data_IF_043767002294
#
_entry.id   IF_043767002294
#
_cell.length_a   1.000
_cell.length_b   1.000
_cell.length_c   1.000
_cell.angle_alpha   90.00
_cell.angle_beta   90.00
_cell.angle_gamma   90.00
#
_symmetry.space_group_name_H-M   'P 1'
#
loop_
_entity.id
_entity.type
_entity.pdbx_description
1 polymer ?
#
# COMPACT_ATOMS: atom_id res chain seq x y z
N UNK A 1 -13.99 18.07 26.40
CA UNK A 1 -14.83 17.04 26.21
C UNK A 1 -15.54 16.72 24.72
N UNK A 2 -14.60 15.89 23.58
CA UNK A 2 -15.08 15.61 22.57
C UNK A 2 -16.32 14.46 22.82
N UNK A 3 -17.02 14.27 21.89
CA UNK A 3 -17.91 13.20 21.68
C UNK A 3 -17.55 11.74 20.77
N UNK A 4 -17.12 10.95 21.57
CA UNK A 4 -16.67 9.85 20.94
C UNK A 4 -18.09 9.25 20.08
N UNK A 5 -17.78 9.42 18.49
CA UNK A 5 -18.40 8.98 17.53
C UNK A 5 -17.84 7.41 17.76
N UNK A 6 -18.51 6.55 17.30
CA UNK A 6 -18.79 4.85 17.51
C UNK A 6 -18.26 4.98 15.93
N UNK A 7 -16.96 5.00 15.39
CA UNK A 7 -16.45 4.45 14.31
C UNK A 7 -17.42 2.77 14.22
N UNK A 8 -18.49 2.89 13.00
CA UNK A 8 -19.07 1.26 12.55
C UNK A 8 -18.31 1.08 11.68
N UNK A 9 -17.76 -0.34 11.60
CA UNK A 9 -16.66 -1.19 10.80
C UNK A 9 -16.99 -1.20 9.54
N UNK A 10 -16.72 0.00 8.56
CA UNK A 10 -16.72 -0.16 6.96
C UNK A 10 -16.13 -2.07 6.83
N UNK A 11 -16.94 -2.36 6.19
CA UNK A 11 -16.49 -3.92 5.53
C UNK A 11 -15.61 -3.67 4.43
N UNK A 12 -14.46 -3.46 4.51
CA UNK A 12 -13.20 -3.39 3.87
C UNK A 12 -13.07 -4.13 2.59
N UNK A 13 -14.18 -5.43 2.20
CA UNK A 13 -13.93 -5.92 1.30
C UNK A 13 -15.35 -5.72 0.04
N UNK A 14 -15.38 -4.50 -0.11
CA UNK A 14 -16.26 -3.95 -1.42
C UNK A 14 -15.88 -2.98 -1.93
N UNK A 15 -15.25 -2.75 -3.59
CA UNK A 15 -15.35 -2.08 -4.20
C UNK A 15 -13.76 -1.77 -5.14
N UNK A 16 -14.50 -2.51 -5.90
CA UNK A 16 -14.23 -2.24 -7.83
C UNK A 16 -12.45 -1.89 -8.09
N UNK A 17 -11.90 -2.77 -8.59
CA UNK A 17 -10.79 -2.65 -9.52
C UNK A 17 -10.99 -1.30 -10.31
N UNK A 18 -10.28 -0.63 -10.51
CA UNK A 18 -10.41 1.20 -10.66
C UNK A 18 -9.90 0.66 -12.34
N UNK A 19 -10.26 0.53 -13.06
CA UNK A 19 -9.91 0.11 -15.08
C UNK A 19 -9.28 1.60 -15.30
N UNK A 20 -8.52 0.99 -16.40
CA UNK A 20 -7.63 2.35 -16.94
C UNK A 20 -8.58 3.29 -17.78
N UNK A 21 -10.14 3.10 -17.50
CA UNK A 21 -11.49 3.66 -17.92
C UNK A 21 -11.43 5.33 -17.51
N UNK A 22 -10.91 5.43 -16.15
CA UNK A 22 -11.44 6.65 -15.35
C UNK A 22 -9.75 7.39 -14.89
N UNK A 23 -8.91 6.87 -15.22
CA UNK A 23 -7.47 7.62 -15.57
C UNK A 23 -6.38 7.23 -16.67
N UNK A 24 -6.41 7.66 -17.54
CA UNK A 24 -5.59 7.30 -18.44
C UNK A 24 -3.85 7.41 -18.16
N UNK A 25 -3.71 8.54 -17.52
CA UNK A 25 -2.71 8.75 -17.05
C UNK A 25 -2.67 8.65 -15.53
N UNK A 26 -3.07 8.32 -14.91
CA UNK A 26 -2.30 8.17 -13.48
C UNK A 26 -3.57 6.70 -12.90
N UNK A 27 -2.58 5.44 -13.48
CA UNK A 27 -3.27 3.88 -12.49
C UNK A 27 -3.58 3.87 -11.04
N UNK A 28 -4.41 4.82 -10.64
CA UNK A 28 -4.56 4.97 -9.20
C UNK A 28 -5.47 4.07 -8.55
N UNK A 29 -4.49 2.86 -7.89
CA UNK A 29 -5.28 2.29 -7.00
C UNK A 29 -5.82 2.65 -5.72
N UNK A 30 -7.50 2.66 -5.45
CA UNK A 30 -7.71 3.05 -4.28
C UNK A 30 -6.88 1.37 -3.06
N UNK A 31 -6.02 2.14 -2.26
CA UNK A 31 -5.52 1.37 -1.39
C UNK A 31 -5.98 1.27 -0.41
N UNK A 32 -5.64 -0.08 0.29
CA UNK A 32 -4.73 -1.24 0.16
C UNK A 32 -5.17 -2.01 -0.53
N UNK A 33 -4.88 -2.69 -1.40
CA UNK A 33 -5.43 -4.71 -1.99
C UNK A 33 -5.43 -5.53 -0.94
N UNK A 34 -4.95 -5.52 0.30
CA UNK A 34 -5.33 -6.41 1.55
C UNK A 34 -5.09 -5.34 2.77
N UNK A 35 -5.48 -5.60 3.79
CA UNK A 35 -5.48 -4.92 5.03
C UNK A 35 -3.38 -4.87 5.18
N UNK A 36 -3.37 -3.47 5.29
CA UNK A 36 -1.68 -3.15 5.27
C UNK A 36 -0.98 -4.07 6.83
N UNK A 37 0.29 -4.69 6.20
CA UNK A 37 0.54 -5.33 7.35
C UNK A 37 2.30 -4.95 7.24
N UNK A 38 2.92 -4.74 8.16
CA UNK A 38 4.75 -4.82 9.16
C UNK A 38 5.26 -5.50 7.02
N UNK A 39 6.48 -4.46 6.93
CA UNK A 39 7.23 -5.48 6.30
C UNK A 39 7.76 -6.19 6.50
N UNK A 40 7.34 -7.92 5.75
CA UNK A 40 8.16 -8.92 5.72
C UNK A 40 10.12 -8.98 6.39
N UNK A 41 10.31 -10.00 7.28
CA UNK A 41 11.86 -9.87 7.32
C UNK A 41 12.77 -10.08 6.05
N UNK A 42 12.75 -10.62 5.23
CA UNK A 42 12.85 -10.25 3.54
C UNK A 42 13.07 -8.99 2.69
N UNK A 43 12.35 -7.90 2.87
CA UNK A 43 12.71 -6.52 3.38
C UNK A 43 13.58 -5.87 3.68
N UNK A 44 14.13 -5.57 2.50
CA UNK A 44 15.68 -4.54 2.54
C UNK A 44 15.33 -3.22 2.21
N UNK A 45 15.60 -2.56 3.41
CA UNK A 45 15.61 -1.14 3.27
C UNK A 45 17.03 -0.06 3.44
N UNK A 46 16.99 0.76 3.12
CA UNK A 46 17.79 1.70 2.18
C UNK A 46 18.93 1.98 3.23
N UNK A 47 18.31 2.50 4.87
CA UNK A 47 18.83 3.16 6.15
C UNK A 47 18.12 2.50 6.99
N UNK A 48 18.75 2.40 8.16
CA UNK A 48 18.25 2.14 9.87
C UNK A 48 17.03 3.03 10.19
N UNK A 49 17.03 4.54 9.56
CA UNK A 49 16.05 5.15 9.69
C UNK A 49 14.72 4.94 9.10
N UNK A 50 15.12 4.49 7.73
CA UNK A 50 13.69 4.22 7.36
C UNK A 50 13.27 2.25 7.94
N UNK A 51 14.12 1.68 8.27
CA UNK A 51 13.32 0.70 9.18
C UNK A 51 12.66 0.85 10.32
N UNK A 52 13.25 1.85 11.06
CA UNK A 52 13.07 2.24 12.69
C UNK A 52 11.71 2.41 12.39
N UNK A 53 11.69 3.63 11.03
CA UNK A 53 10.26 4.71 10.61
C UNK A 53 8.85 3.35 10.31
N UNK A 54 9.25 2.27 9.55
CA UNK A 54 8.69 1.10 9.16
C UNK A 54 8.12 0.34 10.72
N UNK A 55 8.74 0.14 11.64
CA UNK A 55 8.74 -0.57 12.35
C UNK A 55 8.11 0.00 13.60
N UNK A 56 7.72 1.11 13.71
CA UNK A 56 6.89 1.92 14.66
C UNK A 56 6.21 1.24 14.82
N UNK A 57 5.35 1.68 16.09
CA UNK A 57 4.40 1.12 16.86
C UNK A 57 3.41 1.50 17.63
N UNK A 58 2.29 1.90 17.28
CA UNK A 58 1.36 2.79 18.32
C UNK A 58 0.26 1.88 19.57
N UNK A 59 0.83 2.23 20.74
CA UNK A 59 -0.25 1.63 22.00
C UNK A 59 -1.58 1.45 22.14
N UNK A 60 -1.82 2.65 21.04
CA UNK A 60 -3.10 3.43 20.66
C UNK A 60 -4.11 2.67 19.90
N UNK A 61 -2.73 2.65 18.53
CA UNK A 61 -4.12 2.51 16.91
C UNK A 61 -2.68 1.19 16.87
N UNK A 62 -3.62 0.38 15.91
CA UNK A 62 -3.24 -0.93 15.49
C UNK A 62 -2.63 -0.38 13.85
N UNK A 63 -3.86 0.43 13.53
CA UNK A 63 -3.63 0.51 11.79
C UNK A 63 -3.00 1.68 11.82
N UNK A 64 -1.60 1.84 11.08
CA UNK A 64 -0.76 2.93 10.55
C UNK A 64 -1.71 4.45 10.12
N UNK A 65 -3.05 3.94 9.49
CA UNK A 65 -3.58 4.72 8.86
C UNK A 65 -3.97 5.61 9.60
N UNK A 66 -4.40 5.32 11.09
CA UNK A 66 -5.30 6.26 11.93
C UNK A 66 -4.28 6.44 13.30
N UNK A 67 -2.81 6.51 12.99
CA UNK A 67 -1.87 7.06 13.72
C UNK A 67 -1.38 8.58 13.13
N UNK A 68 -1.47 9.44 13.38
CA UNK A 68 -0.81 10.28 12.90
C UNK A 68 0.29 10.54 13.18
N UNK A 69 1.64 9.63 13.58
CA UNK A 69 2.82 9.58 14.17
C UNK A 69 3.65 8.56 13.14
N UNK A 70 2.57 7.70 12.66
CA UNK A 70 2.81 6.77 11.66
C UNK A 70 3.07 7.30 10.03
N UNK A 71 4.10 7.84 10.04
CA UNK A 71 4.54 8.74 8.86
C UNK A 71 4.30 7.81 7.37
N UNK A 72 5.54 6.74 7.39
CA UNK A 72 5.57 6.51 6.17
C UNK A 72 5.04 4.91 6.11
N UNK A 73 4.81 4.19 4.38
CA UNK A 73 4.64 2.67 4.49
C UNK A 73 5.29 2.31 3.96
N UNK A 74 5.47 0.67 3.91
CA UNK A 74 5.58 0.01 2.76
C UNK A 74 5.07 -0.88 2.34
N UNK A 75 4.50 -0.91 1.17
CA UNK A 75 3.47 -1.88 0.23
C UNK A 75 4.37 -3.33 -0.62
N UNK A 76 4.86 -4.19 0.19
CA UNK A 76 5.66 -5.42 -0.12
C UNK A 76 5.02 -5.83 -1.75
N UNK A 77 3.98 -5.96 -1.92
CA UNK A 77 3.53 -6.14 -2.90
C UNK A 77 3.68 -5.95 -4.63
N UNK A 78 3.69 -4.45 -3.98
CA UNK A 78 4.10 -3.13 -5.21
C UNK A 78 5.69 -3.13 -4.94
N UNK A 79 6.19 -3.11 -4.16
CA UNK A 79 7.66 -2.57 -3.70
C UNK A 79 7.59 -1.28 -3.81
N UNK A 80 7.08 -0.94 -3.48
CA UNK A 80 6.96 1.09 -3.35
C UNK A 80 5.98 1.46 -1.57
N UNK A 81 7.26 2.87 -1.45
CA UNK A 81 6.92 3.53 -0.54
C UNK A 81 6.27 4.27 -0.48
N UNK A 82 5.52 5.25 0.64
CA UNK A 82 4.20 5.57 0.72
C UNK A 82 4.54 6.85 1.89
N UNK A 83 4.17 8.00 1.57
CA UNK A 83 3.52 9.44 3.03
C UNK A 83 2.33 8.89 2.83
N UNK A 84 2.08 8.49 3.97
CA UNK A 84 0.56 8.20 4.55
C UNK A 84 -0.01 9.59 4.57
N UNK A 85 -1.48 9.62 3.89
CA UNK A 85 -2.33 10.77 4.02
C UNK A 85 -3.08 10.36 5.14
N UNK A 86 -3.36 11.24 5.95
CA UNK A 86 -4.06 10.83 7.36
C UNK A 86 -5.63 11.98 7.32
N UNK A 87 -6.32 11.26 6.29
CA UNK A 87 -7.61 12.03 6.06
C UNK A 87 -9.14 10.99 6.63
N UNK A 88 -8.27 9.82 6.95
CA UNK A 88 -9.37 8.63 7.53
C UNK A 88 -9.42 7.99 6.42
N UNK A 89 -8.72 7.86 5.23
CA UNK A 89 -8.64 6.51 4.64
C UNK A 89 -7.06 6.29 4.87
N UNK A 90 -7.40 5.09 3.82
CA UNK A 90 -6.00 4.10 3.54
C UNK A 90 -5.13 4.50 2.31
N UNK A 91 -5.34 6.15 2.31
CA UNK A 91 -4.47 6.58 1.43
C UNK A 91 -2.88 6.93 1.07
N UNK A 92 -2.00 6.43 0.31
CA UNK A 92 -0.40 7.17 0.73
C UNK A 92 -0.03 7.97 -0.53
N UNK A 93 0.80 8.81 -0.70
CA UNK A 93 1.47 9.65 -2.08
C UNK A 93 2.75 9.09 -1.58
N UNK A 94 2.94 8.00 -3.45
CA UNK A 94 4.27 7.34 -3.71
C UNK A 94 5.64 8.46 -3.18
N UNK A 95 6.74 7.37 -2.81
CA UNK A 95 7.99 9.08 -2.60
C UNK A 95 8.70 7.68 -3.67
N UNK A 96 9.96 8.51 -4.29
CA UNK A 96 10.83 8.07 -5.00
C UNK A 96 12.61 7.84 -4.25
N UNK A 97 12.62 9.02 -3.36
CA UNK A 97 13.72 9.36 -2.47
C UNK A 97 13.12 9.09 -1.24
N UNK A 98 14.24 7.86 -0.41
CA UNK A 98 14.31 8.14 1.35
C UNK A 98 14.29 9.99 1.89
N UNK A 99 13.16 9.98 2.89
CA UNK A 99 13.59 11.10 3.53
C UNK A 99 14.45 11.47 4.26
N UNK A 100 14.94 10.40 4.57
CA UNK A 100 16.29 10.45 5.37
C UNK A 100 17.71 10.53 4.85
N UNK A 101 17.76 9.58 3.90
CA UNK A 101 19.38 9.47 3.68
C UNK A 101 19.22 9.61 2.50
N UNK A 102 18.35 10.49 1.59
CA UNK A 102 18.11 10.14 -0.01
C UNK A 102 18.71 9.29 -0.66
N UNK A 103 18.66 8.35 -0.51
CA UNK A 103 18.76 7.14 -1.19
C UNK A 103 17.70 7.32 -2.48
N UNK A 104 17.42 7.05 -3.55
CA UNK A 104 16.51 6.43 -4.55
C UNK A 104 16.18 5.29 -4.12
N UNK A 105 14.75 4.93 -4.05
CA UNK A 105 13.72 3.89 -4.13
C UNK A 105 13.43 3.03 -5.03
N UNK A 106 13.27 1.70 -4.60
CA UNK A 106 12.96 1.05 -6.17
C UNK A 106 11.64 1.49 -6.56
N UNK A 107 11.74 0.93 -7.90
CA UNK A 107 10.86 1.39 -9.22
C UNK A 107 9.31 0.88 -8.31
N UNK A 108 8.22 1.30 -8.10
CA UNK A 108 7.58 1.04 -8.06
C UNK A 108 6.51 -0.30 -9.06
N UNK A 109 6.22 -1.38 -8.70
CA UNK A 109 6.15 -2.41 -9.37
C UNK A 109 4.17 -2.11 -9.85
N UNK A 110 3.66 -1.29 -9.51
CA UNK A 110 2.11 -1.00 -9.62
C UNK A 110 1.59 -1.34 -10.95
N UNK A 111 2.00 -0.60 -11.75
CA UNK A 111 1.65 -0.37 -13.24
C UNK A 111 1.93 -2.13 -13.87
N UNK A 112 2.94 -2.72 -13.47
CA UNK A 112 3.52 -3.85 -13.99
C UNK A 112 2.16 -4.79 -13.63
N UNK A 113 2.35 -5.01 -12.29
CA UNK A 113 1.13 -5.40 -11.41
C UNK A 113 -0.14 -5.33 -12.46
N UNK A 114 -0.85 -4.27 -12.46
CA UNK A 114 -2.33 -3.92 -13.66
C UNK A 114 -1.48 -4.85 -15.08
N UNK A 115 -0.42 -4.54 -15.81
CA UNK A 115 -0.63 -4.80 -16.57
C UNK A 115 -0.48 -6.63 -16.63
N UNK A 116 0.24 -7.50 -15.61
CA UNK A 116 -0.01 -8.90 -15.10
C UNK A 116 -0.91 -9.67 -15.07
N UNK A 117 -1.78 -8.57 -14.53
CA UNK A 117 -3.49 -8.88 -14.41
C UNK A 117 -4.18 -8.42 -14.99
N UNK A 118 -4.45 -7.39 -16.04
CA UNK A 118 -5.14 -7.70 -16.90
C UNK A 118 -4.83 -8.54 -18.26
N UNK A 119 -3.58 -8.92 -18.27
CA UNK A 119 -3.15 -10.53 -19.09
C UNK A 119 -3.69 -11.25 -19.02
N UNK A 120 -4.26 -11.63 -17.61
CA UNK A 120 -5.04 -12.67 -17.15
C UNK A 120 -6.56 -13.11 -18.13
N UNK A 121 -7.18 -11.45 -18.17
CA UNK A 121 -8.44 -11.89 -19.03
C UNK A 121 -9.82 -12.57 -17.87
N UNK A 122 -9.02 -11.82 -16.96
CA UNK A 122 -10.37 -12.08 -16.32
C UNK A 122 -11.72 -11.69 -16.21
N UNK A 123 -13.12 -12.13 -15.77
CA UNK A 123 -14.19 -11.47 -15.73
C UNK A 123 -14.43 -10.26 -14.75
N UNK A 124 -14.82 -9.71 -15.25
CA UNK A 124 -15.46 -8.49 -13.85
C UNK A 124 -15.89 -9.36 -12.52
N UNK A 125 -15.33 -8.47 -11.72
CA UNK A 125 -15.23 -9.12 -9.89
C UNK A 125 -15.51 -10.34 -9.76
N UNK A 126 -14.38 -10.89 -10.68
CA UNK A 126 -13.13 -12.32 -10.53
C UNK A 126 -11.85 -12.11 -9.75
N UNK A 127 -11.62 -12.02 -8.63
CA UNK A 127 -10.24 -11.61 -7.95
C UNK A 127 -9.14 -12.56 -8.87
N UNK A 128 -7.91 -11.76 -8.92
CA UNK A 128 -6.63 -12.17 -9.40
C UNK A 128 -6.24 -13.69 -8.64
N UNK A 129 -5.41 -14.57 -8.75
CA UNK A 129 -4.70 -15.46 -8.25
C UNK A 129 -3.75 -15.06 -6.94
N UNK A 130 -4.09 -15.57 -5.67
CA UNK A 130 -3.72 -14.96 -4.41
C UNK A 130 -2.22 -14.83 -4.40
N UNK A 131 -1.36 -15.17 -5.29
CA UNK A 131 0.05 -14.92 -5.44
C UNK A 131 0.26 -13.07 -6.07
N UNK A 132 -0.80 -12.33 -6.76
CA UNK A 132 -1.18 -10.99 -6.89
C UNK A 132 -1.46 -10.45 -5.57
N UNK A 133 -1.45 -10.81 -4.30
CA UNK A 133 -1.35 -10.00 -3.20
C UNK A 133 -0.20 -10.17 -2.28
N UNK A 134 0.86 -11.09 -2.81
CA UNK A 134 2.43 -10.96 -2.09
C UNK A 134 3.18 -10.40 -3.13
N UNK A 135 4.27 -10.41 -2.46
CA UNK A 135 5.43 -10.16 -3.19
C UNK A 135 5.99 -11.34 -3.88
N UNK A 136 5.12 -12.31 -4.34
CA UNK A 136 5.75 -13.35 -4.82
C UNK A 136 5.44 -13.42 -6.36
N UNK A 137 4.50 -12.17 -6.77
CA UNK A 137 3.93 -12.23 -8.10
C UNK A 137 5.36 -11.45 -8.80
N UNK A 138 6.30 -10.73 -8.45
CA UNK A 138 7.40 -9.87 -8.34
C UNK A 138 8.18 -10.77 -9.34
N UNK A 139 8.54 -12.07 -8.78
CA UNK A 139 9.89 -13.22 -8.95
C UNK A 139 9.71 -13.60 -10.12
N UNK A 140 8.70 -13.71 -10.99
CA UNK A 140 8.68 -13.62 -12.14
C UNK A 140 9.16 -13.16 -13.67
N UNK A 141 10.37 -13.12 -13.96
CA UNK A 141 10.85 -13.00 -15.22
C UNK A 141 11.08 -14.04 -16.28
#
# INVERSE_FOLDING_TARGET
MWPRHGRGHRDRRKGLFVTRALFPDRRVLWMPLTDWEKPSAAAVHCCAAMVKALEFDCEQHSDPFECADSLVIYNEVMDEYGLIIHDGSASYVLIDHCPWCGSKLPESARDRWFDSVDALGLAAGVDPPARYFTGEWRRRI
#
